data_IF_896219926061
#
_entry.id   IF_896219926061
#
_cell.length_a   1.000
_cell.length_b   1.000
_cell.length_c   1.000
_cell.angle_alpha   90.00
_cell.angle_beta   90.00
_cell.angle_gamma   90.00
#
_symmetry.space_group_name_H-M   'P 1'
#
loop_
_entity.id
_entity.type
_entity.pdbx_description
1 polymer ?
#
# COMPACT_ATOMS: atom_id res chain seq x y z
N UNK A 1 0.30 0.98 22.97
CA UNK A 1 1.29 0.47 21.48
C UNK A 1 1.65 1.31 20.26
N UNK A 2 2.43 2.10 20.32
CA UNK A 2 3.26 3.29 19.55
C UNK A 2 2.73 2.68 18.19
N UNK A 3 1.50 3.61 17.26
CA UNK A 3 2.05 3.21 16.08
C UNK A 3 2.45 3.83 15.14
N UNK A 4 3.16 2.64 14.37
CA UNK A 4 3.94 3.29 13.31
C UNK A 4 3.49 3.52 12.44
N UNK A 5 3.36 5.06 11.83
CA UNK A 5 2.94 5.84 10.91
C UNK A 5 4.58 7.03 10.02
N UNK A 6 4.11 6.68 8.91
CA UNK A 6 5.10 7.14 7.93
C UNK A 6 4.48 7.49 6.64
N UNK A 7 4.71 8.59 6.16
CA UNK A 7 4.49 9.15 4.69
C UNK A 7 4.99 8.80 3.73
N UNK A 8 5.17 8.57 2.88
CA UNK A 8 5.29 7.65 1.26
C UNK A 8 4.88 8.42 0.05
N UNK A 9 5.24 8.22 -0.46
CA UNK A 9 5.12 8.53 -2.12
C UNK A 9 5.33 6.91 -3.16
N UNK A 10 4.41 7.05 -4.00
CA UNK A 10 4.42 6.44 -5.08
C UNK A 10 3.46 6.20 -6.84
N UNK A 11 3.90 5.97 -7.20
CA UNK A 11 3.26 5.71 -8.60
C UNK A 11 2.03 4.62 -8.22
N UNK A 12 0.99 5.18 -9.34
CA UNK A 12 -0.31 4.23 -9.51
C UNK A 12 -0.19 3.64 -10.23
N UNK A 13 -0.32 2.38 -10.61
CA UNK A 13 -0.39 1.28 -11.68
C UNK A 13 -1.31 0.97 -12.04
N UNK A 14 -1.84 0.77 -13.21
CA UNK A 14 -3.10 -0.85 -13.33
C UNK A 14 -2.56 -1.85 -13.66
N UNK A 15 -3.16 -2.91 -12.81
CA UNK A 15 -2.84 -4.22 -13.00
C UNK A 15 -3.70 -4.69 -13.69
N UNK A 16 -3.55 -5.43 -14.91
CA UNK A 16 -4.59 -5.81 -16.23
C UNK A 16 -4.68 -7.38 -15.75
N UNK A 17 -5.14 -8.08 -15.41
CA UNK A 17 -5.10 -9.33 -15.20
C UNK A 17 -6.17 -10.32 -15.07
N UNK A 18 -6.35 -11.35 -16.33
CA UNK A 18 -7.86 -11.84 -16.61
C UNK A 18 -9.13 -11.33 -16.48
N UNK A 19 -10.45 -11.19 -16.17
CA UNK A 19 -11.13 -10.79 -15.92
C UNK A 19 -11.79 -8.99 -15.16
N UNK A 20 -10.43 -9.04 -14.05
CA UNK A 20 -10.46 -7.32 -13.64
C UNK A 20 -9.54 -7.10 -13.39
N UNK A 21 -9.19 -5.28 -13.79
CA UNK A 21 -7.94 -4.24 -13.60
C UNK A 21 -8.49 -3.80 -11.95
N UNK A 22 -7.22 -3.96 -11.09
CA UNK A 22 -6.64 -3.48 -9.98
C UNK A 22 -5.73 -2.45 -10.24
N UNK A 23 -6.17 -1.57 -9.54
CA UNK A 23 -5.09 -0.14 -9.25
C UNK A 23 -4.23 -0.71 -8.05
N UNK A 24 -2.99 -0.33 -7.84
CA UNK A 24 -2.14 0.02 -7.41
C UNK A 24 -1.00 0.49 -6.88
N UNK A 25 -0.50 0.77 -5.75
CA UNK A 25 0.62 1.83 -5.45
C UNK A 25 1.76 0.93 -5.19
N UNK A 26 3.10 1.33 -5.53
CA UNK A 26 4.33 0.33 -5.25
C UNK A 26 5.28 1.34 -4.22
N UNK A 27 5.27 0.81 -2.71
CA UNK A 27 5.85 1.48 -2.19
C UNK A 27 7.54 1.92 -2.22
N UNK A 28 8.42 2.39 -2.02
CA UNK A 28 9.99 2.66 -2.54
C UNK A 28 10.38 1.47 -2.03
N UNK A 29 11.11 0.45 -2.35
CA UNK A 29 11.91 -0.44 -1.94
C UNK A 29 12.87 -0.31 -0.62
N UNK A 30 13.71 0.53 -0.31
CA UNK A 30 14.12 0.75 0.96
C UNK A 30 12.95 1.08 2.07
N UNK A 31 12.05 1.42 1.90
CA UNK A 31 11.17 1.66 2.63
C UNK A 31 10.05 0.25 3.43
N UNK A 32 9.79 -0.71 1.73
CA UNK A 32 9.60 -1.87 1.96
C UNK A 32 10.46 -2.77 3.18
N UNK A 33 12.00 -2.82 2.36
CA UNK A 33 12.98 -3.95 3.44
C UNK A 33 12.59 -3.60 5.12
N UNK A 34 12.33 -1.99 5.02
CA UNK A 34 12.57 -1.22 6.46
C UNK A 34 11.57 -2.29 7.16
N UNK A 35 10.36 -1.66 6.52
CA UNK A 35 9.25 -2.42 7.40
C UNK A 35 9.37 -3.86 7.24
N UNK A 36 9.66 -4.48 6.71
CA UNK A 36 9.52 -6.00 6.71
C UNK A 36 10.96 -6.44 7.43
N UNK A 37 11.41 -6.09 7.77
CA UNK A 37 12.43 -6.20 8.70
C UNK A 37 12.12 -5.76 10.47
N UNK A 38 11.32 -4.52 10.71
CA UNK A 38 11.02 -4.08 11.51
C UNK A 38 9.39 -4.64 12.33
N UNK A 39 8.89 -5.63 11.13
CA UNK A 39 7.81 -6.11 11.33
C UNK A 39 8.12 -7.67 11.14
N UNK A 40 9.36 -8.14 10.79
CA UNK A 40 9.50 -9.18 10.88
C UNK A 40 8.73 -10.54 11.59
N UNK A 41 7.80 -11.59 11.63
CA UNK A 41 6.96 -12.27 12.46
C UNK A 41 5.79 -12.15 12.79
N UNK A 42 5.25 -10.37 12.52
CA UNK A 42 4.12 -10.14 12.70
C UNK A 42 3.05 -10.23 11.49
N UNK A 43 3.74 -10.46 10.25
CA UNK A 43 3.04 -10.96 8.93
C UNK A 43 1.57 -11.94 8.96
N UNK A 44 1.05 -11.34 8.57
CA UNK A 44 -0.35 -12.02 8.49
C UNK A 44 -0.66 -12.85 7.02
N UNK A 45 -0.84 -14.33 6.97
CA UNK A 45 -0.96 -14.80 6.13
C UNK A 45 0.19 -15.18 4.41
N UNK A 46 -0.41 -14.17 3.18
CA UNK A 46 0.54 -13.73 1.95
C UNK A 46 1.20 -13.06 2.47
N UNK A 47 2.29 -13.35 3.50
CA UNK A 47 3.23 -12.01 4.04
C UNK A 47 3.05 -10.60 4.75
N UNK A 48 1.44 -10.34 4.47
CA UNK A 48 0.68 -9.23 4.55
C UNK A 48 0.98 -8.69 5.59
N UNK A 49 0.85 -7.32 5.66
CA UNK A 49 0.92 -5.98 6.61
C UNK A 49 -0.30 -5.79 6.70
N UNK A 50 -1.30 -5.69 7.94
CA UNK A 50 -2.55 -4.70 7.99
C UNK A 50 -2.12 -3.35 8.47
N UNK A 51 -2.79 -2.40 7.21
CA UNK A 51 -2.60 -0.71 7.71
C UNK A 51 -3.70 -0.56 7.27
N UNK A 52 -4.08 0.95 8.16
CA UNK A 52 -4.34 1.91 7.96
C UNK A 52 -3.76 3.09 7.07
N UNK A 53 -4.80 3.56 5.57
CA UNK A 53 -4.50 4.79 4.87
C UNK A 53 -4.59 5.52 4.63
N UNK A 54 -4.23 6.59 4.62
CA UNK A 54 -4.96 7.94 4.02
C UNK A 54 -4.19 8.52 3.18
N UNK A 55 -5.05 8.82 2.20
CA UNK A 55 -4.75 9.57 0.89
C UNK A 55 -5.67 10.66 0.99
N UNK A 56 -5.11 11.94 0.99
CA UNK A 56 -5.88 13.68 0.96
C UNK A 56 -6.94 13.60 2.11
N UNK A 57 -8.38 13.41 1.89
CA UNK A 57 -9.29 13.68 2.91
C UNK A 57 -10.12 11.66 3.17
N UNK A 58 -9.44 10.86 2.16
CA UNK A 58 -9.79 9.68 2.58
C UNK A 58 -8.89 8.52 3.40
N UNK A 59 -9.17 7.86 4.25
CA UNK A 59 -8.55 6.46 5.38
C UNK A 59 -9.75 5.83 4.89
N UNK A 60 -8.84 4.89 5.17
CA UNK A 60 -9.30 3.31 4.95
C UNK A 60 -8.07 2.35 5.82
N UNK A 61 -8.87 1.05 6.15
CA UNK A 61 -8.14 -0.08 6.55
C UNK A 61 -7.91 -1.25 5.80
N UNK A 62 -6.92 -1.87 4.80
CA UNK A 62 -6.58 -2.76 4.20
C UNK A 62 -5.27 -3.62 4.57
N UNK A 63 -4.65 -4.35 3.91
CA UNK A 63 -2.75 -4.93 4.03
C UNK A 63 -2.51 -4.31 2.46
N UNK A 64 -0.89 -4.29 2.92
CA UNK A 64 -0.13 -4.40 2.45
C UNK A 64 0.52 -5.91 2.25
N UNK A 65 0.79 -5.95 0.66
CA UNK A 65 1.37 -7.17 0.29
C UNK A 65 2.83 -6.78 -0.14
N UNK A 66 3.47 -8.23 -0.10
CA UNK A 66 4.73 -8.14 -0.50
C UNK A 66 5.00 -8.74 -2.23
N UNK A 67 5.27 -7.95 -2.97
CA UNK A 67 5.82 -8.97 -4.11
C UNK A 67 7.36 -9.32 -4.45
N UNK A 68 7.64 -10.14 -4.36
CA UNK A 68 8.65 -10.69 -4.44
C UNK A 68 9.55 -10.91 -5.73
N UNK A 69 8.45 -9.93 -6.73
CA UNK A 69 9.44 -9.51 -8.13
C UNK A 69 10.24 -8.75 -8.10
N UNK A 70 9.20 -7.04 -7.72
CA UNK A 70 9.60 -6.30 -7.51
C UNK A 70 10.98 -5.93 -6.11
N UNK A 71 10.57 -6.65 -5.03
CA UNK A 71 10.95 -6.84 -4.04
C UNK A 71 10.37 -5.49 -3.47
N UNK A 72 9.37 -5.02 -2.93
CA UNK A 72 8.71 -3.93 -2.99
C UNK A 72 7.31 -4.28 -2.00
N UNK A 73 6.02 -3.30 -0.93
CA UNK A 73 5.40 -3.89 -0.72
C UNK A 73 4.15 -3.04 -1.60
N UNK A 74 3.21 -4.13 -1.73
CA UNK A 74 2.00 -3.53 -3.16
C UNK A 74 0.75 -3.10 -1.77
N UNK A 75 0.58 -1.64 -1.70
CA UNK A 75 -1.14 -1.23 -1.70
C UNK A 75 -2.21 -1.26 -2.95
N UNK A 76 -3.37 -2.15 -2.65
CA UNK A 76 -4.08 -2.02 -3.53
C UNK A 76 -5.06 -0.68 -3.04
N UNK A 77 -4.99 0.16 -4.69
CA UNK A 77 -6.13 1.41 -4.25
C UNK A 77 -7.63 0.97 -4.71
N UNK A 78 -8.68 0.54 -3.83
CA UNK A 78 -10.25 0.76 -3.78
C UNK A 78 -10.47 1.70 -4.95
N UNK A 79 -11.43 1.21 -5.74
CA UNK A 79 -12.04 1.86 -6.85
C UNK A 79 -13.27 2.82 -6.34
N UNK A 80 -13.72 3.26 -4.73
CA UNK A 80 -14.04 4.11 -4.10
C UNK A 80 -13.08 5.15 -3.44
N UNK A 81 -12.09 5.05 -3.07
CA UNK A 81 -10.69 5.37 -2.99
C UNK A 81 -10.30 6.28 -3.92
N UNK A 82 -10.22 5.97 -5.07
CA UNK A 82 -9.84 6.45 -6.29
C UNK A 82 -10.71 7.40 -7.15
N UNK A 83 -11.91 7.56 -7.01
CA UNK A 83 -13.03 8.07 -7.32
C UNK A 83 -13.19 9.61 -6.36
N UNK A 84 -12.96 9.16 -5.07
CA UNK A 84 -13.00 10.47 -3.91
C UNK A 84 -12.03 11.15 -4.08
N UNK A 85 -10.31 10.99 -4.53
CA UNK A 85 -9.54 11.67 -4.35
C UNK A 85 -8.68 11.57 -6.02
N UNK A 86 -10.06 11.45 -7.06
CA UNK A 86 -9.57 11.74 -8.49
C UNK A 86 -8.39 11.28 -8.59
N UNK A 87 -7.96 9.44 -8.34
CA UNK A 87 -6.59 9.53 -9.07
C UNK A 87 -6.88 8.23 -9.87
N UNK A 88 -6.05 8.49 -10.83
CA UNK A 88 -5.98 7.49 -12.20
C UNK A 88 -3.97 6.71 -12.31
N UNK A 89 -4.16 5.70 -13.50
CA UNK A 89 -3.30 5.57 -13.47
C UNK A 89 -1.84 5.77 -14.12
N UNK A 90 -0.97 6.29 -13.08
CA UNK A 90 0.21 6.58 -13.40
C UNK A 90 0.54 8.05 -12.85
N UNK A 91 -0.44 8.59 -11.92
CA UNK A 91 -0.62 9.36 -10.81
C UNK A 91 0.56 8.94 -9.76
N UNK A 92 1.37 10.05 -9.53
CA UNK A 92 2.18 10.31 -8.06
C UNK A 92 1.60 10.12 -6.69
N UNK A 93 1.22 9.39 -6.19
CA UNK A 93 0.18 9.65 -4.49
C UNK A 93 0.84 9.87 -3.73
N UNK A 94 0.91 11.19 -2.63
CA UNK A 94 1.43 10.76 -1.00
C UNK A 94 0.54 10.38 -0.35
N UNK A 95 0.70 9.30 0.04
CA UNK A 95 -0.06 8.59 1.05
C UNK A 95 0.43 8.41 2.49
N UNK A 96 0.26 8.61 3.80
CA UNK A 96 0.11 8.02 5.32
C UNK A 96 -0.14 6.68 5.35
N UNK A 97 0.73 6.12 5.73
CA UNK A 97 0.33 4.44 5.96
C UNK A 97 0.71 4.40 7.30
N UNK A 98 -0.30 3.59 8.27
CA UNK A 98 0.12 3.20 9.68
C UNK A 98 -0.06 2.02 9.67
N UNK A 99 0.80 1.12 10.21
CA UNK A 99 0.72 -0.46 10.53
C UNK A 99 0.01 -0.57 11.29
N UNK A 100 -1.05 -1.55 11.52
CA UNK A 100 -1.84 -2.12 12.36
C UNK A 100 -1.67 -3.52 13.22
N UNK A 101 -0.35 -3.85 13.60
CA UNK A 101 0.15 -4.56 14.16
C UNK A 101 0.45 -4.70 15.84
#
# INVERSE_FOLDING_TARGET
MDAFEIKLKGKVWLYTGGKSSWHFVMLPKGKSRDLRNFFAGMERGFGSLPVEVTIGKTTWRTSIFPDSKEGAYLLPLKAAVRKSEKIEAGDNVSFLLKILV
#
